data_IF_393479279467
#
_entry.id   IF_393479279467
#
_cell.length_a   1.000
_cell.length_b   1.000
_cell.length_c   1.000
_cell.angle_alpha   90.00
_cell.angle_beta   90.00
_cell.angle_gamma   90.00
#
_symmetry.space_group_name_H-M   'P 1'
#
loop_
_entity.id
_entity.type
_entity.pdbx_description
1 polymer ?
#
# COMPACT_ATOMS: atom_id res chain seq x y z
N UNK A 1 19.07 3.37 -4.20
CA UNK A 1 18.19 2.00 -4.73
C UNK A 1 16.94 2.62 -4.95
N UNK A 2 15.68 2.98 -3.75
CA UNK A 2 14.47 3.77 -4.45
C UNK A 2 14.35 4.73 -5.76
N UNK A 3 15.79 5.50 -5.77
CA UNK A 3 15.14 6.68 -7.12
C UNK A 3 15.52 5.76 -8.64
N UNK A 4 16.13 4.94 -8.48
CA UNK A 4 15.91 3.88 -10.13
C UNK A 4 14.34 3.58 -10.54
N UNK A 5 13.77 3.73 -9.67
CA UNK A 5 12.76 2.76 -9.82
C UNK A 5 11.05 3.86 -9.29
N UNK A 6 12.06 5.08 -8.91
CA UNK A 6 10.66 5.99 -8.60
C UNK A 6 9.84 6.25 -9.71
N UNK A 7 8.67 6.23 -9.42
CA UNK A 7 7.38 6.55 -10.37
C UNK A 7 7.48 8.72 -10.88
N UNK A 8 8.67 9.25 -10.39
CA UNK A 8 8.68 10.57 -10.70
C UNK A 8 9.20 10.56 -11.68
N UNK A 9 8.30 11.53 -12.97
CA UNK A 9 8.26 11.88 -14.01
C UNK A 9 8.36 10.40 -15.25
N UNK A 10 6.72 10.09 -14.79
CA UNK A 10 6.89 8.47 -15.40
C UNK A 10 7.93 7.38 -15.36
N UNK A 11 8.17 7.43 -14.24
CA UNK A 11 9.41 5.97 -14.03
C UNK A 11 10.40 6.40 -15.21
N UNK A 12 10.78 8.24 -15.16
CA UNK A 12 12.31 7.97 -15.99
C UNK A 12 13.18 7.58 -15.57
N UNK A 13 14.00 7.76 -15.09
CA UNK A 13 15.20 7.10 -14.62
C UNK A 13 15.03 5.45 -15.05
N UNK A 14 14.18 4.74 -14.54
CA UNK A 14 13.99 3.13 -15.01
C UNK A 14 13.96 2.98 -16.71
N UNK A 15 13.03 4.13 -17.51
CA UNK A 15 13.48 4.23 -18.71
C UNK A 15 14.10 4.14 -19.19
N UNK A 16 15.06 5.12 -18.46
CA UNK A 16 16.34 5.60 -19.45
C UNK A 16 17.29 3.94 -18.84
N UNK A 17 17.31 3.68 -17.91
CA UNK A 17 18.50 2.60 -17.44
C UNK A 17 17.69 1.07 -18.24
N UNK A 18 16.76 1.41 -18.25
CA UNK A 18 16.06 -0.16 -19.34
C UNK A 18 16.53 -0.13 -20.86
N UNK A 19 16.50 1.38 -21.27
CA UNK A 19 16.63 1.61 -22.96
C UNK A 19 18.16 1.88 -22.99
N UNK A 20 18.76 1.62 -22.45
CA UNK A 20 20.18 1.56 -21.83
C UNK A 20 20.96 -0.15 -22.03
N UNK A 21 20.00 -1.03 -21.30
CA UNK A 21 20.56 -2.25 -21.00
C UNK A 21 20.36 -2.60 -22.75
N UNK A 22 21.16 -3.83 -22.65
CA UNK A 22 21.60 -4.78 -23.90
C UNK A 22 21.73 -6.31 -23.53
N UNK A 23 20.93 -7.20 -24.15
CA UNK A 23 20.93 -8.59 -24.15
C UNK A 23 19.58 -8.93 -22.94
N UNK A 24 19.80 -10.15 -22.13
CA UNK A 24 18.74 -10.58 -21.40
C UNK A 24 18.13 -8.88 -20.70
N UNK A 25 17.01 -8.71 -20.12
CA UNK A 25 16.73 -8.18 -19.66
C UNK A 25 14.96 -8.20 -18.60
N UNK A 26 14.60 -7.89 -17.70
CA UNK A 26 13.31 -8.01 -17.25
C UNK A 26 12.45 -6.61 -17.03
N UNK A 27 12.02 -6.73 -17.76
CA UNK A 27 10.94 -5.21 -18.09
C UNK A 27 10.29 -5.57 -16.49
N UNK A 28 9.93 -3.71 -16.08
CA UNK A 28 9.04 -3.54 -14.94
C UNK A 28 7.72 -3.98 -15.21
N UNK A 29 6.82 -4.97 -15.72
CA UNK A 29 5.62 -5.32 -16.71
C UNK A 29 4.76 -4.03 -15.79
N UNK A 30 4.52 -3.88 -14.78
CA UNK A 30 3.35 -2.81 -14.08
C UNK A 30 3.36 -1.67 -15.15
N UNK A 31 4.97 -0.86 -15.23
CA UNK A 31 5.03 0.13 -15.84
C UNK A 31 4.38 0.17 -17.25
N UNK A 32 4.90 -1.19 -17.72
CA UNK A 32 4.25 -1.06 -19.75
C UNK A 32 3.04 -1.32 -19.54
N UNK A 33 2.64 -2.37 -18.97
CA UNK A 33 1.03 -2.17 -18.39
C UNK A 33 0.17 -1.24 -18.21
N UNK A 34 1.06 -0.29 -17.43
CA UNK A 34 0.10 1.24 -17.00
C UNK A 34 -0.03 1.60 -18.83
N UNK A 35 0.88 2.18 -19.19
CA UNK A 35 1.08 2.69 -20.84
C UNK A 35 0.39 1.93 -21.61
N UNK A 36 0.46 0.47 -21.77
CA UNK A 36 -0.88 0.25 -22.60
C UNK A 36 -2.64 0.43 -22.07
N UNK A 37 -2.50 0.25 -20.72
CA UNK A 37 -3.81 1.33 -20.51
C UNK A 37 -4.23 2.63 -20.72
N UNK A 38 -3.02 3.40 -20.73
CA UNK A 38 -3.26 4.56 -21.09
C UNK A 38 -3.85 4.94 -22.68
N UNK A 39 -2.95 3.89 -23.31
CA UNK A 39 -3.24 4.04 -24.56
C UNK A 39 -4.46 3.43 -25.33
N UNK A 40 -4.83 2.19 -24.87
CA UNK A 40 -6.42 1.75 -24.46
C UNK A 40 -7.55 2.61 -24.04
N UNK A 41 -7.11 3.58 -22.52
CA UNK A 41 -7.96 4.77 -22.85
C UNK A 41 -8.20 6.12 -23.81
N UNK A 42 -7.27 6.21 -24.10
CA UNK A 42 -6.58 7.30 -24.69
C UNK A 42 -7.78 7.65 -26.08
N UNK A 43 -8.11 6.74 -27.10
CA UNK A 43 -8.79 6.25 -27.97
C UNK A 43 -9.61 5.35 -28.13
N UNK A 44 -10.85 5.83 -28.43
CA UNK A 44 -11.93 4.62 -28.71
C UNK A 44 -11.38 3.56 -29.85
N UNK A 45 -11.65 2.06 -30.05
CA UNK A 45 -11.22 1.38 -30.01
C UNK A 45 -11.91 0.92 -31.55
N UNK A 46 -13.05 1.68 -32.07
CA UNK A 46 -13.90 1.71 -33.32
C UNK A 46 -14.16 3.11 -33.15
N UNK A 47 -14.25 3.41 -34.62
CA UNK A 47 -14.40 5.09 -35.35
C UNK A 47 -15.99 4.77 -35.65
N UNK A 48 -16.60 6.36 -35.70
CA UNK A 48 -17.90 5.97 -36.62
C UNK A 48 -18.27 5.47 -37.65
N UNK A 49 -18.77 4.77 -37.86
CA UNK A 49 -19.40 3.53 -38.54
C UNK A 49 -18.43 2.61 -38.68
N UNK A 50 -18.51 1.62 -37.68
CA UNK A 50 -17.84 0.65 -37.43
C UNK A 50 -16.40 0.07 -37.66
N UNK A 51 -15.72 1.17 -38.27
CA UNK A 51 -14.11 1.01 -38.88
C UNK A 51 -13.04 1.10 -37.61
N UNK A 52 -12.32 0.19 -37.65
CA UNK A 52 -11.30 0.02 -36.74
C UNK A 52 -10.29 1.04 -36.65
N UNK A 53 -9.73 1.34 -35.28
CA UNK A 53 -8.78 2.52 -35.07
C UNK A 53 -7.37 1.98 -35.30
N UNK A 54 -7.18 1.91 -36.39
CA UNK A 54 -6.13 1.58 -36.77
C UNK A 54 -4.16 1.86 -35.75
N UNK A 55 -4.50 3.44 -35.75
CA UNK A 55 -3.22 4.12 -34.87
C UNK A 55 -3.49 3.50 -33.76
N UNK A 56 -4.64 3.14 -32.99
CA UNK A 56 -4.30 2.77 -31.59
C UNK A 56 -4.01 1.15 -31.61
N UNK A 57 -4.06 0.28 -32.84
CA UNK A 57 -4.28 -0.85 -32.69
C UNK A 57 -2.48 -1.42 -33.40
N UNK A 58 -2.23 -0.26 -33.83
CA UNK A 58 -0.91 -0.31 -33.93
C UNK A 58 0.28 -0.06 -32.88
N UNK A 59 -0.66 1.43 -32.40
CA UNK A 59 0.40 1.18 -30.98
C UNK A 59 0.47 -0.14 -29.88
N UNK A 60 -0.52 -0.27 -29.64
CA UNK A 60 -1.14 -1.81 -28.65
C UNK A 60 -0.18 -3.29 -29.23
N UNK A 61 -0.25 -3.26 -30.84
CA UNK A 61 0.19 -4.46 -31.36
C UNK A 61 1.64 -4.48 -30.49
N UNK A 62 2.56 -2.85 -31.46
CA UNK A 62 3.78 -2.56 -31.19
C UNK A 62 4.36 -2.86 -29.61
N UNK A 63 3.61 -2.61 -28.82
CA UNK A 63 4.06 -2.63 -27.29
C UNK A 63 4.15 -4.10 -27.26
N UNK A 64 3.21 -4.71 -27.44
CA UNK A 64 2.88 -6.04 -27.09
C UNK A 64 3.82 -6.88 -27.95
N UNK A 65 4.59 -6.89 -29.26
CA UNK A 65 5.60 -7.18 -29.78
C UNK A 65 6.64 -6.98 -29.10
N UNK A 66 7.12 -5.83 -28.79
CA UNK A 66 8.28 -5.62 -27.90
C UNK A 66 8.57 -6.20 -26.43
N UNK A 67 7.49 -6.40 -25.82
CA UNK A 67 7.05 -7.62 -24.55
C UNK A 67 7.75 -8.76 -25.01
N UNK A 68 7.10 -9.58 -26.22
CA UNK A 68 7.39 -10.54 -26.75
C UNK A 68 8.62 -10.95 -26.73
N UNK A 69 9.11 -9.76 -27.75
CA UNK A 69 10.74 -10.05 -27.98
C UNK A 69 11.58 -10.58 -26.47
N UNK A 70 10.96 -9.43 -25.58
CA UNK A 70 11.84 -9.68 -24.01
C UNK A 70 11.96 -11.07 -23.75
N UNK A 71 10.43 -11.78 -24.14
CA UNK A 71 10.78 -13.58 -22.97
C UNK A 71 11.25 -14.29 -24.37
N UNK A 72 11.78 -13.96 -25.27
CA UNK A 72 12.16 -15.10 -26.28
C UNK A 72 13.38 -14.82 -25.68
N UNK A 73 14.31 -14.08 -24.99
CA UNK A 73 15.54 -13.97 -24.53
C UNK A 73 15.61 -15.14 -23.82
N UNK A 74 16.46 -15.69 -23.59
CA UNK A 74 16.85 -16.85 -22.40
C UNK A 74 17.75 -16.38 -21.82
N UNK A 75 17.61 -16.73 -20.44
CA UNK A 75 18.49 -15.77 -19.14
C UNK A 75 19.67 -16.43 -19.20
N UNK A 76 20.91 -15.93 -18.52
CA UNK A 76 22.19 -16.21 -19.06
C UNK A 76 22.79 -17.26 -17.94
N UNK A 77 21.78 -17.63 -16.96
CA UNK A 77 22.16 -18.19 -15.64
C UNK A 77 21.38 -19.43 -16.15
N UNK A 78 22.17 -20.99 -14.96
CA UNK A 78 21.46 -21.68 -14.67
C UNK A 78 20.52 -22.02 -13.90
N UNK A 79 19.95 -22.31 -13.43
CA UNK A 79 18.91 -22.93 -11.99
C UNK A 79 19.16 -23.97 -11.56
N UNK A 80 19.53 -24.39 -10.60
CA UNK A 80 19.16 -25.89 -9.85
C UNK A 80 17.33 -26.03 -9.65
N UNK A 81 16.99 -27.09 -10.20
CA UNK A 81 15.67 -26.94 -10.34
C UNK A 81 15.05 -27.91 -8.50
N UNK A 82 16.00 -28.18 -7.51
CA UNK A 82 15.59 -28.04 -6.31
C UNK A 82 15.93 -26.85 -5.66
N UNK A 83 16.43 -26.12 -5.64
CA UNK A 83 16.57 -24.75 -5.11
C UNK A 83 15.53 -23.95 -5.88
N UNK A 84 15.10 -23.91 -6.89
CA UNK A 84 14.08 -23.19 -7.78
C UNK A 84 12.52 -24.05 -6.94
N UNK A 85 12.58 -25.25 -6.55
CA UNK A 85 11.12 -25.79 -6.35
C UNK A 85 11.46 -25.48 -4.59
N UNK A 86 12.13 -25.04 -4.01
CA UNK A 86 12.31 -24.71 -1.90
C UNK A 86 11.73 -23.12 -2.27
N UNK A 87 12.46 -22.25 -3.36
CA UNK A 87 12.53 -21.25 -3.64
C UNK A 87 10.78 -21.00 -3.90
N UNK A 88 10.43 -21.47 -4.08
CA UNK A 88 8.78 -21.30 -5.20
C UNK A 88 7.44 -21.82 -4.02
N UNK A 89 8.11 -22.91 -3.18
CA UNK A 89 7.17 -23.18 -1.65
C UNK A 89 7.30 -22.00 -0.40
N UNK A 90 8.70 -21.62 -0.68
CA UNK A 90 9.07 -20.36 0.42
C UNK A 90 8.08 -19.35 0.14
N UNK A 91 8.06 -18.57 -1.03
CA UNK A 91 7.45 -17.75 -1.57
C UNK A 91 5.98 -17.75 -1.69
N UNK A 92 5.32 -18.92 -1.33
CA UNK A 92 3.55 -19.38 -1.33
C UNK A 92 3.41 -18.73 0.03
N UNK A 93 4.11 -18.20 1.01
CA UNK A 93 3.34 -17.51 2.39
C UNK A 93 2.26 -16.31 1.81
N UNK A 94 1.19 -16.43 2.04
CA UNK A 94 0.39 -14.97 1.95
C UNK A 94 0.13 -14.69 3.23
N UNK A 95 0.97 -13.39 3.24
CA UNK A 95 0.83 -12.45 5.11
C UNK A 95 -0.25 -11.12 4.49
N UNK A 96 -1.07 -10.96 5.21
CA UNK A 96 -1.82 -9.37 4.82
C UNK A 96 -1.05 -8.63 5.67
N UNK A 97 -0.84 -6.88 4.92
CA UNK A 97 -0.54 -5.94 5.68
C UNK A 97 -0.49 -5.14 6.85
N UNK A 98 -1.77 -5.89 7.75
CA UNK A 98 -1.93 -6.14 9.00
C UNK A 98 -0.90 -7.20 9.61
N UNK A 99 -1.07 -8.41 9.51
CA UNK A 99 -0.16 -9.50 10.05
C UNK A 99 1.17 -9.28 9.81
N UNK A 100 1.55 -8.63 9.02
CA UNK A 100 3.35 -8.24 8.58
C UNK A 100 3.33 -6.81 9.51
N UNK A 101 2.50 -5.95 9.77
CA UNK A 101 2.49 -4.64 10.74
C UNK A 101 2.72 -5.25 11.66
N UNK A 102 1.66 -5.82 12.35
CA UNK A 102 2.00 -6.68 13.86
C UNK A 102 2.83 -7.05 13.87
N UNK A 103 3.40 -8.39 13.30
CA UNK A 103 5.31 -9.09 13.46
C UNK A 103 5.87 -7.56 13.64
N UNK A 104 6.01 -6.66 12.37
CA UNK A 104 6.66 -5.67 12.51
C UNK A 104 7.02 -4.94 14.22
N UNK A 105 5.58 -4.20 15.01
CA UNK A 105 5.48 -3.94 15.41
C UNK A 105 5.78 -4.66 17.23
N UNK A 106 5.70 -6.01 16.85
CA UNK A 106 6.10 -6.95 18.18
C UNK A 106 7.51 -7.23 18.07
N UNK A 107 8.32 -7.26 16.81
CA UNK A 107 9.90 -7.15 16.71
C UNK A 107 10.57 -5.98 17.72
N UNK A 108 9.83 -4.51 16.86
CA UNK A 108 10.21 -2.81 17.49
C UNK A 108 9.59 -2.87 17.89
N UNK A 109 9.03 -2.93 19.12
CA UNK A 109 8.00 -1.99 20.35
C UNK A 109 8.06 -0.87 20.05
N UNK A 110 7.43 -0.16 19.46
CA UNK A 110 7.54 1.45 19.92
C UNK A 110 7.11 1.37 20.91
N UNK A 111 7.60 1.61 21.80
CA UNK A 111 7.64 2.37 23.37
C UNK A 111 6.91 3.44 23.10
N UNK A 112 5.94 3.63 24.28
CA UNK A 112 5.22 4.95 24.62
C UNK A 112 7.20 5.65 24.68
N UNK A 113 6.83 6.90 24.12
CA UNK A 113 8.10 7.73 24.37
C UNK A 113 8.00 8.18 25.68
N UNK A 114 8.72 7.31 26.97
CA UNK A 114 8.89 7.41 28.01
C UNK A 114 10.16 7.92 27.37
N UNK A 115 10.47 9.19 26.72
CA UNK A 115 11.46 10.17 26.03
C UNK A 115 12.77 10.12 26.84
N UNK A 116 14.00 9.66 26.57
CA UNK A 116 15.49 9.82 27.04
C UNK A 116 15.24 10.89 27.91
N UNK A 117 14.05 11.64 27.50
CA UNK A 117 13.70 13.37 28.72
C UNK A 117 13.35 12.39 30.07
N UNK A 118 12.45 11.71 29.91
CA UNK A 118 11.56 10.90 31.09
C UNK A 118 12.79 10.04 32.32
N UNK A 119 13.28 9.11 31.58
CA UNK A 119 14.75 8.77 31.71
C UNK A 119 15.52 9.90 32.45
N UNK A 120 16.08 10.75 31.84
CA UNK A 120 16.77 11.92 32.14
C UNK A 120 15.99 12.94 33.42
N UNK A 121 14.91 13.01 33.47
CA UNK A 121 14.06 13.92 34.46
C UNK A 121 14.03 12.45 35.55
N UNK A 122 14.08 11.52 35.75
CA UNK A 122 14.11 10.57 36.60
C UNK A 122 15.30 10.33 37.77
N UNK A 123 16.64 10.21 36.56
CA UNK A 123 17.57 10.75 36.51
C UNK A 123 18.16 12.01 37.56
N UNK A 124 17.64 13.02 36.96
CA UNK A 124 18.28 14.19 37.15
C UNK A 124 16.94 14.19 38.59
N UNK A 125 16.10 13.65 38.95
CA UNK A 125 15.47 13.77 40.18
C UNK A 125 15.87 13.45 41.23
N UNK A 126 16.60 12.27 40.95
CA UNK A 126 17.48 10.80 41.39
C UNK A 126 18.81 12.17 42.41
N UNK A 127 19.19 13.02 41.26
CA UNK A 127 20.17 13.24 41.86
C UNK A 127 20.17 14.90 42.61
N UNK A 128 19.23 15.40 42.43
CA UNK A 128 18.34 16.45 42.81
C UNK A 128 16.74 16.13 43.13
N UNK A 129 16.45 15.82 44.57
CA UNK A 129 15.40 15.78 45.08
C UNK A 129 14.58 16.98 45.58
N UNK A 130 13.64 17.08 44.92
CA UNK A 130 12.73 18.56 45.17
C UNK A 130 12.61 18.75 46.33
N UNK A 131 12.82 19.80 46.48
CA UNK A 131 13.42 20.81 48.43
C UNK A 131 11.44 19.87 48.93
N UNK A 132 11.54 19.65 50.31
CA UNK A 132 9.87 19.44 50.59
C UNK A 132 9.35 20.68 50.75
N UNK A 133 8.52 20.37 50.49
CA UNK A 133 7.02 21.58 50.44
C UNK A 133 7.82 22.55 52.09
N UNK A 134 7.69 23.69 51.99
CA UNK A 134 7.76 24.25 52.98
C UNK A 134 6.42 23.92 53.68
N UNK A 135 6.72 23.71 55.46
CA UNK A 135 6.34 23.43 56.30
C UNK A 135 4.54 24.29 56.28
N UNK A 136 3.71 23.91 56.05
CA UNK A 136 2.37 24.61 56.87
C UNK A 136 2.47 25.18 57.81
N UNK A 137 2.47 26.69 57.87
CA UNK A 137 2.42 27.57 58.69
C UNK A 137 1.85 27.28 60.46
N UNK A 138 2.28 26.84 61.48
CA UNK A 138 1.95 26.04 62.48
C UNK A 138 0.72 27.41 62.69
N UNK A 139 -0.33 27.20 62.17
CA UNK A 139 -1.49 27.90 63.06
C UNK A 139 -2.56 27.81 61.87
N UNK A 140 -2.46 26.85 61.00
CA UNK A 140 -4.18 26.88 60.09
C UNK A 140 -4.70 25.44 60.19
N UNK A 141 -4.90 24.90 61.93
CA UNK A 141 -5.64 23.86 62.21
C UNK A 141 -6.67 24.23 63.01
N UNK A 142 -7.33 25.74 62.97
CA UNK A 142 -8.32 26.49 63.41
C UNK A 142 -8.87 27.94 62.59
N UNK A 143 -10.17 27.71 62.29
CA UNK A 143 -10.95 28.75 62.43
C UNK A 143 -10.96 28.87 60.42
N UNK A 144 -11.62 28.60 59.90
CA UNK A 144 -12.79 29.12 58.96
C UNK A 144 -13.67 28.46 58.40
N UNK A 145 -14.62 27.86 59.15
CA UNK A 145 -16.00 27.44 59.01
C UNK A 145 -17.14 28.54 60.05
N UNK A 146 -17.45 29.55 59.17
CA UNK A 146 -17.93 30.89 59.42
C UNK A 146 -18.78 31.09 58.02
N UNK A 147 -19.11 30.36 57.27
CA UNK A 147 -20.08 31.59 56.47
C UNK A 147 -21.25 30.79 55.78
N UNK A 148 -22.20 30.56 56.60
CA UNK A 148 -23.41 29.75 56.08
C UNK A 148 -24.34 30.93 56.76
N UNK A 149 -25.24 31.57 55.42
CA UNK A 149 -26.38 32.45 55.88
C UNK A 149 -28.01 31.36 56.20
N UNK A 150 -28.57 32.58 57.08
CA UNK A 150 -29.50 32.27 57.57
C UNK A 150 -31.12 31.56 56.52
N UNK A 151 -32.04 30.94 57.20
CA UNK A 151 -33.27 30.26 56.44
C UNK A 151 -34.08 31.80 55.96
N UNK A 152 -34.91 31.62 55.38
CA UNK A 152 -36.62 32.23 55.32
C UNK A 152 -36.63 33.70 54.26
N UNK A 153 -36.92 32.80 53.12
CA UNK A 153 -38.31 33.61 52.30
C UNK A 153 -38.05 33.20 50.86
N UNK A 154 -39.21 33.34 50.49
CA UNK A 154 -39.04 32.57 48.84
C UNK A 154 -40.04 33.70 47.87
N UNK A 155 -39.89 33.21 46.69
CA UNK A 155 -39.98 32.15 45.81
C UNK A 155 -39.58 32.81 44.21
N UNK A 156 -39.20 31.13 43.12
CA UNK A 156 -39.85 31.55 42.04
C UNK A 156 -38.90 32.51 40.66
N UNK A 157 -38.57 32.16 39.38
CA UNK A 157 -38.47 30.44 38.84
C UNK A 157 -37.51 31.27 37.52
N UNK A 158 -36.37 30.20 37.12
CA UNK A 158 -36.20 30.33 36.20
C UNK A 158 -35.03 29.21 35.48
N UNK A 159 -36.25 28.02 35.24
CA UNK A 159 -35.00 26.88 35.03
C UNK A 159 -34.93 27.16 33.22
N UNK A 160 -34.54 26.10 32.73
CA UNK A 160 -32.88 25.73 32.27
C UNK A 160 -32.71 25.54 30.89
N UNK A 161 -31.63 25.14 30.46
CA UNK A 161 -31.30 24.44 28.89
C UNK A 161 -29.72 24.09 29.12
N UNK A 162 -30.05 23.12 29.00
CA UNK A 162 -28.76 21.86 27.86
C UNK A 162 -27.93 22.41 27.05
N UNK A 163 -26.64 22.27 27.09
CA UNK A 163 -26.20 21.62 25.67
C UNK A 163 -24.77 20.22 26.44
N UNK A 164 -25.02 19.42 26.14
CA UNK A 164 -23.42 18.34 26.02
C UNK A 164 -22.63 19.02 25.10
N UNK A 165 -21.25 18.72 24.87
CA UNK A 165 -20.32 18.97 24.11
C UNK A 165 -20.73 17.11 22.89
N UNK A 166 -19.91 18.38 21.67
CA UNK A 166 -20.45 17.61 20.48
C UNK A 166 -19.64 16.36 19.93
N UNK A 167 -20.41 15.34 19.19
CA UNK A 167 -19.89 13.86 19.37
C UNK A 167 -18.60 13.69 18.53
N UNK A 168 -17.93 13.08 18.93
CA UNK A 168 -16.29 12.57 17.73
C UNK A 168 -16.93 12.08 17.14
N UNK A 169 -16.72 12.55 15.54
CA UNK A 169 -16.79 12.17 14.21
C UNK A 169 -16.04 10.96 14.21
N UNK A 170 -16.49 9.88 14.15
CA UNK A 170 -16.27 8.86 13.45
C UNK A 170 -14.94 8.81 11.95
N UNK A 171 -14.04 8.06 11.84
CA UNK A 171 -13.26 8.20 10.53
C UNK A 171 -13.99 7.28 9.75
N UNK A 172 -15.38 7.79 8.94
CA UNK A 172 -15.34 7.93 7.79
C UNK A 172 -15.32 6.01 6.95
N UNK A 173 -16.68 5.09 6.63
CA UNK A 173 -16.23 4.24 5.95
C UNK A 173 -16.10 5.32 4.57
N UNK A 174 -15.05 4.87 4.00
CA UNK A 174 -14.30 4.95 2.92
C UNK A 174 -13.20 4.37 2.83
N UNK A 175 -12.95 3.12 2.18
CA UNK A 175 -12.31 2.34 1.65
C UNK A 175 -12.35 0.77 1.59
N UNK A 176 -13.13 0.21 0.44
CA UNK A 176 -12.83 -1.08 -0.17
C UNK A 176 -13.98 -0.67 -1.18
N UNK A 177 -13.55 0.23 -2.41
CA UNK A 177 -14.07 -0.08 -3.46
C UNK A 177 -12.76 -0.10 -4.02
N UNK A 178 -12.24 -1.33 -4.57
CA UNK A 178 -10.94 -1.19 -5.57
C UNK A 178 -11.71 -0.60 -6.72
N UNK A 179 -10.38 0.00 -7.58
CA UNK A 179 -10.81 0.68 -8.87
C UNK A 179 -11.10 -0.45 -10.10
N UNK A 180 -12.50 -0.24 -10.57
CA UNK A 180 -12.72 -1.40 -11.46
C UNK A 180 -11.41 -2.11 -12.38
N UNK A 181 -10.48 -1.10 -13.02
CA UNK A 181 -9.27 -1.68 -13.54
C UNK A 181 -8.48 -3.07 -13.52
N UNK A 182 -8.35 -2.73 -12.05
CA UNK A 182 -7.41 -4.05 -11.34
C UNK A 182 -8.14 -5.43 -11.42
N UNK A 183 -9.21 -5.71 -11.30
CA UNK A 183 -10.31 -6.83 -11.65
C UNK A 183 -10.17 -6.63 -12.99
N UNK A 184 -10.42 -5.64 -13.94
CA UNK A 184 -10.39 -6.06 -15.67
C UNK A 184 -8.68 -6.58 -15.53
N UNK A 185 -7.91 -6.49 -15.30
CA UNK A 185 -6.56 -6.57 -15.26
C UNK A 185 -6.20 -8.09 -14.98
N UNK A 186 -6.71 -8.60 -14.16
CA UNK A 186 -6.95 -10.16 -13.50
C UNK A 186 -7.83 -10.87 -14.44
N UNK A 187 -9.29 -9.93 -14.95
CA UNK A 187 -9.58 -11.13 -15.86
C UNK A 187 -9.04 -10.83 -17.50
N UNK A 188 -8.35 -10.05 -17.86
CA UNK A 188 -7.72 -9.92 -18.96
C UNK A 188 -6.20 -10.79 -19.70
N UNK A 189 -5.68 -10.86 -18.37
CA UNK A 189 -4.74 -11.91 -17.90
C UNK A 189 -4.85 -13.54 -18.07
N UNK A 190 -6.22 -13.95 -17.81
CA UNK A 190 -6.65 -14.70 -17.55
C UNK A 190 -6.98 -16.02 -19.11
N UNK A 191 -7.42 -14.58 -19.66
CA UNK A 191 -7.68 -14.54 -20.77
C UNK A 191 -6.76 -15.15 -22.07
N UNK A 192 -5.43 -14.39 -22.16
CA UNK A 192 -4.66 -14.92 -22.77
C UNK A 192 -3.54 -16.04 -22.42
N UNK A 193 -3.90 -16.28 -20.72
CA UNK A 193 -3.49 -17.93 -20.57
C UNK A 193 -4.38 -18.60 -20.90
N UNK A 194 -5.69 -18.53 -21.35
CA UNK A 194 -6.92 -20.08 -21.98
C UNK A 194 -6.48 -19.81 -23.79
N UNK A 195 -5.69 -18.58 -24.47
CA UNK A 195 -5.57 -18.85 -25.48
C UNK A 195 -4.43 -19.66 -26.01
N UNK A 196 -3.76 -19.77 -25.07
CA UNK A 196 -2.54 -21.10 -25.20
C UNK A 196 -2.31 -22.57 -24.94
N UNK A 197 -2.84 -22.63 -24.31
CA UNK A 197 -4.15 -23.71 -24.49
C UNK A 197 -4.90 -24.39 -25.66
N UNK A 198 -5.57 -23.60 -25.98
CA UNK A 198 -6.25 -23.96 -27.03
C UNK A 198 -5.86 -24.55 -28.57
N UNK A 199 -4.66 -23.70 -28.81
CA UNK A 199 -4.35 -23.53 -30.15
C UNK A 199 -2.52 -24.39 -30.24
N UNK A 200 -3.06 -25.89 -29.43
CA UNK A 200 -2.03 -27.32 -29.41
C UNK A 200 -0.74 -26.67 -30.54
N UNK A 201 0.28 -27.69 -31.00
CA UNK A 201 1.50 -27.81 -31.62
C UNK A 201 0.28 -28.40 -32.73
N UNK A 202 0.98 -28.01 -34.20
CA UNK A 202 0.12 -29.06 -35.41
C UNK A 202 0.80 -30.53 -35.01
N UNK A 203 -0.01 -30.81 -35.25
CA UNK A 203 0.27 -32.98 -35.46
C UNK A 203 1.11 -32.97 -36.83
N UNK A 204 2.35 -33.38 -36.45
CA UNK A 204 3.00 -33.79 -37.55
C UNK A 204 2.56 -35.06 -38.36
N UNK A 205 2.51 -34.73 -39.89
CA UNK A 205 1.92 -35.78 -40.66
C UNK A 205 3.43 -36.46 -40.83
N UNK A 206 3.26 -37.70 -40.03
CA UNK A 206 3.87 -38.86 -40.65
C UNK A 206 3.18 -39.29 -41.59
N UNK A 207 4.74 -39.02 -42.86
CA UNK A 207 4.67 -39.63 -43.94
C UNK A 207 5.08 -41.16 -43.80
N UNK A 208 4.28 -42.15 -43.33
CA UNK A 208 4.35 -43.03 -43.57
C UNK A 208 4.67 -43.71 -45.44
N UNK A 209 5.65 -44.05 -45.61
CA UNK A 209 6.42 -45.13 -46.61
C UNK A 209 6.17 -46.49 -45.92
N UNK A 210 5.59 -47.37 -46.91
CA UNK A 210 6.00 -48.27 -47.40
C UNK A 210 5.26 -49.28 -48.29
N UNK A 211 5.58 -49.66 -49.40
CA UNK A 211 5.52 -50.76 -50.03
C UNK A 211 4.57 -50.72 -51.32
#
# INVERSE_FOLDING_TARGET
>A
MAELVSARGNFGAYRRAFGACRGFRLPLLAVHLKDLAALDAAAPAALPGGRLNLPKLHGLYRHALDLRALQRLAPPFRADPQLLRLLALSLDTSHTEEELYELSHAREPHGPKATERDRLLAENRRLHPPAPPPSPPLGALGALRLWDPPPGTPPHPGTPRDSPPPPRLSPSANHLAEPPWVATLILAGSLVAASEVLLGPPEEEEEGGDA
#
